data_IF_064961721761
#
_entry.id   IF_064961721761
#
_cell.length_a   1.000
_cell.length_b   1.000
_cell.length_c   1.000
_cell.angle_alpha   90.00
_cell.angle_beta   90.00
_cell.angle_gamma   90.00
#
_symmetry.space_group_name_H-M   'P 1'
#
loop_
_entity.id
_entity.type
_entity.pdbx_description
1 polymer ?
#
# COMPACT_ATOMS: atom_id res chain seq x y z
N UNK A 1 -37.10 22.45 -63.37
CA UNK A 1 -36.29 23.41 -61.92
C UNK A 1 -36.67 22.78 -60.45
N UNK A 2 -37.79 22.94 -60.00
CA UNK A 2 -38.28 23.13 -58.96
C UNK A 2 -38.10 21.27 -58.45
N UNK A 3 -38.56 20.44 -59.03
CA UNK A 3 -38.65 19.20 -58.76
C UNK A 3 -36.96 18.35 -58.30
N UNK A 4 -36.14 19.09 -59.18
CA UNK A 4 -34.80 17.95 -58.65
C UNK A 4 -34.07 18.89 -58.04
N UNK A 5 -34.61 20.27 -56.98
CA UNK A 5 -33.69 20.74 -55.88
C UNK A 5 -35.12 20.43 -54.67
N UNK A 6 -36.17 19.55 -54.88
CA UNK A 6 -36.71 19.27 -53.88
C UNK A 6 -36.02 17.72 -53.41
N UNK A 7 -35.54 16.82 -54.79
CA UNK A 7 -35.31 15.60 -54.54
C UNK A 7 -33.53 15.46 -53.66
N UNK A 8 -33.10 16.93 -54.21
CA UNK A 8 -31.88 16.60 -53.19
C UNK A 8 -31.99 17.12 -51.97
N UNK A 9 -32.67 17.56 -51.65
CA UNK A 9 -33.32 18.45 -49.91
C UNK A 9 -33.32 17.21 -49.34
N UNK A 10 -34.31 15.66 -49.96
CA UNK A 10 -34.76 15.08 -49.44
C UNK A 10 -33.64 13.79 -49.02
N UNK A 11 -32.51 13.25 -50.05
CA UNK A 11 -31.47 12.86 -50.19
C UNK A 11 -30.90 13.70 -49.14
N UNK A 12 -30.64 14.82 -49.07
CA UNK A 12 -29.55 15.39 -47.99
C UNK A 12 -30.18 14.81 -46.65
N UNK A 13 -31.77 14.81 -46.47
CA UNK A 13 -32.49 15.29 -45.08
C UNK A 13 -32.47 13.36 -44.67
N UNK A 14 -32.24 12.40 -45.77
CA UNK A 14 -32.39 11.09 -45.34
C UNK A 14 -30.97 10.84 -45.33
N UNK A 15 -29.73 11.16 -45.96
CA UNK A 15 -28.01 10.89 -45.26
C UNK A 15 -27.94 11.34 -44.04
N UNK A 16 -28.27 12.53 -43.58
CA UNK A 16 -28.05 13.27 -42.03
C UNK A 16 -29.13 12.72 -41.17
N UNK A 17 -30.21 11.90 -41.35
CA UNK A 17 -31.31 11.06 -40.39
C UNK A 17 -30.41 9.55 -40.78
N UNK A 18 -29.58 9.25 -41.88
CA UNK A 18 -29.03 7.82 -41.64
C UNK A 18 -27.78 8.05 -40.74
N UNK A 19 -27.15 9.34 -40.78
CA UNK A 19 -25.85 9.67 -40.07
C UNK A 19 -26.18 9.83 -38.72
N UNK A 20 -27.09 10.53 -38.05
CA UNK A 20 -28.08 10.45 -36.97
C UNK A 20 -28.35 9.13 -36.21
N UNK A 21 -28.50 8.30 -36.85
CA UNK A 21 -29.07 6.33 -36.94
C UNK A 21 -27.99 5.79 -36.92
N UNK A 22 -27.16 5.75 -37.42
CA UNK A 22 -25.98 5.18 -37.01
C UNK A 22 -25.79 5.50 -35.16
N UNK A 23 -25.80 4.38 -34.36
CA UNK A 23 -25.76 4.21 -33.01
C UNK A 23 -24.12 4.43 -33.19
N UNK A 24 -23.41 5.57 -32.93
CA UNK A 24 -21.84 5.52 -32.30
C UNK A 24 -21.82 4.50 -31.13
N UNK A 25 -21.46 3.24 -31.63
CA UNK A 25 -21.20 2.18 -30.88
C UNK A 25 -19.77 2.33 -30.74
N UNK A 26 -19.90 3.32 -29.36
CA UNK A 26 -18.70 3.85 -28.75
C UNK A 26 -18.13 2.54 -27.96
N UNK A 27 -17.58 2.24 -28.35
CA UNK A 27 -16.86 0.69 -27.50
C UNK A 27 -16.10 1.24 -26.27
N UNK A 28 -16.89 1.77 -25.61
CA UNK A 28 -16.81 2.34 -24.14
C UNK A 28 -16.88 1.01 -23.50
N UNK A 29 -15.62 0.28 -23.62
CA UNK A 29 -15.51 -1.07 -22.72
C UNK A 29 -17.00 -0.78 -21.37
N UNK A 30 -17.43 -1.83 -21.16
CA UNK A 30 -18.36 -2.15 -20.36
C UNK A 30 -18.39 -1.46 -18.81
N UNK A 31 -18.25 -0.59 -18.35
CA UNK A 31 -18.13 0.19 -17.07
C UNK A 31 -18.00 -1.37 -16.38
N UNK A 32 -17.17 -1.52 -15.71
CA UNK A 32 -17.38 -2.73 -14.37
C UNK A 32 -16.97 -2.34 -13.22
N UNK A 33 -17.57 -2.52 -11.84
CA UNK A 33 -16.73 -2.79 -11.01
C UNK A 33 -17.23 -4.19 -10.03
N UNK A 34 -15.60 -4.36 -9.08
CA UNK A 34 -15.62 -5.52 -8.28
C UNK A 34 -15.26 -4.88 -7.16
N UNK A 35 -15.71 -5.38 -5.99
CA UNK A 35 -15.64 -5.45 -4.63
C UNK A 35 -15.10 -6.62 -3.72
N UNK A 36 -13.86 -6.92 -2.88
CA UNK A 36 -13.30 -7.44 -2.20
C UNK A 36 -12.89 -7.09 -0.95
N UNK A 37 -13.61 -7.83 -0.16
CA UNK A 37 -12.90 -7.33 1.73
C UNK A 37 -12.23 -8.20 2.13
N UNK A 38 -11.17 -8.12 2.80
CA UNK A 38 -10.52 -9.49 4.07
C UNK A 38 -10.26 -8.83 5.08
N UNK A 39 -10.00 -9.35 6.08
CA UNK A 39 -9.60 -9.01 7.61
C UNK A 39 -7.81 -8.92 7.41
N UNK A 40 -7.92 -7.96 7.68
CA UNK A 40 -6.21 -7.32 7.87
C UNK A 40 -5.71 -6.92 9.33
N UNK A 41 -5.04 -8.07 10.08
CA UNK A 41 -4.17 -7.43 11.20
C UNK A 41 -3.13 -6.73 12.00
N UNK A 42 -3.77 -5.64 12.74
CA UNK A 42 -2.56 -4.62 12.72
C UNK A 42 -2.18 -4.92 14.30
N UNK A 43 -0.98 -4.02 15.00
CA UNK A 43 -0.75 -3.55 16.40
C UNK A 43 -1.24 -2.31 16.75
N UNK A 44 -1.81 -2.20 17.81
CA UNK A 44 -2.42 -0.85 18.24
C UNK A 44 -1.28 -0.78 19.50
N UNK A 45 -0.84 0.76 19.91
CA UNK A 45 0.14 1.04 21.35
C UNK A 45 -1.06 1.78 22.19
N UNK A 46 -2.09 1.65 22.14
CA UNK A 46 -3.03 2.42 23.16
C UNK A 46 -2.71 2.10 24.88
N UNK A 47 -2.52 3.17 25.10
CA UNK A 47 -1.97 2.90 26.99
C UNK A 47 -0.73 2.22 27.17
N UNK A 48 0.12 1.76 26.09
CA UNK A 48 1.69 1.52 26.29
C UNK A 48 1.56 0.20 26.34
N UNK A 49 0.29 -0.11 26.60
CA UNK A 49 0.12 -2.49 26.14
C UNK A 49 0.09 -2.35 24.52
N UNK A 50 1.04 -3.11 24.15
CA UNK A 50 1.32 -3.35 22.62
C UNK A 50 0.02 -4.58 22.28
N UNK A 51 -0.86 -4.54 22.00
CA UNK A 51 -1.96 -5.64 21.30
C UNK A 51 -2.26 -5.53 19.79
N UNK A 52 -2.75 -6.85 19.43
CA UNK A 52 -3.18 -7.02 17.81
C UNK A 52 -4.58 -6.33 17.91
N UNK A 53 -4.92 -5.73 16.85
CA UNK A 53 -6.37 -5.74 16.11
C UNK A 53 -6.58 -5.95 15.20
N UNK A 54 -7.73 -6.54 14.95
CA UNK A 54 -8.51 -6.59 13.34
C UNK A 54 -8.76 -5.11 12.76
N UNK A 55 -8.34 -5.21 11.63
CA UNK A 55 -9.19 -4.02 10.81
C UNK A 55 -9.73 -4.94 9.04
N UNK A 56 -10.86 -4.21 8.70
CA UNK A 56 -11.75 -4.57 7.53
C UNK A 56 -10.71 -3.93 6.78
N UNK A 57 -10.65 -4.66 5.63
CA UNK A 57 -9.83 -4.23 4.52
C UNK A 57 -11.12 -3.95 3.40
N UNK A 58 -11.82 -3.12 2.52
CA UNK A 58 -12.60 -3.49 1.91
C UNK A 58 -12.04 -2.38 0.28
N UNK A 59 -11.31 -3.40 -0.63
CA UNK A 59 -11.01 -3.13 -2.10
C UNK A 59 -11.83 -2.71 -3.16
N UNK A 60 -11.87 -1.80 -3.60
CA UNK A 60 -12.56 -1.66 -4.78
C UNK A 60 -12.39 -1.39 -6.02
N UNK A 61 -12.50 -1.83 -7.43
CA UNK A 61 -11.40 -1.62 -8.32
C UNK A 61 -12.51 -1.12 -9.71
N UNK A 62 -12.39 -0.19 -10.04
CA UNK A 62 -13.51 0.27 -11.42
C UNK A 62 -12.46 0.56 -12.72
N UNK A 63 -13.48 0.14 -13.36
CA UNK A 63 -12.99 -0.01 -15.09
C UNK A 63 -13.95 1.34 -15.58
N UNK A 64 -13.69 1.77 -16.89
CA UNK A 64 -12.15 2.22 -17.00
C UNK A 64 -11.83 3.58 -15.80
N UNK A 65 -10.48 3.54 -15.98
CA UNK A 65 -10.01 4.57 -14.84
C UNK A 65 -8.54 4.61 -15.37
N UNK A 66 -7.87 5.46 -14.40
CA UNK A 66 -6.64 6.60 -14.34
C UNK A 66 -5.52 5.64 -13.95
N UNK A 67 -5.09 4.79 -13.42
CA UNK A 67 -4.05 4.51 -12.45
C UNK A 67 -4.03 5.03 -10.96
N UNK A 68 -5.69 5.84 -10.73
CA UNK A 68 -5.40 5.98 -9.52
C UNK A 68 -5.76 5.67 -8.26
N UNK A 69 -4.99 5.63 -6.97
CA UNK A 69 -5.40 4.46 -5.77
C UNK A 69 -6.06 5.49 -4.69
N UNK A 70 -7.19 5.85 -4.78
CA UNK A 70 -7.88 6.59 -3.42
C UNK A 70 -7.90 5.66 -2.30
N UNK A 71 -7.27 6.37 -1.36
CA UNK A 71 -7.34 6.11 -0.31
C UNK A 71 -8.16 6.29 1.08
N UNK A 72 -9.12 5.91 1.64
CA UNK A 72 -9.91 5.87 3.61
C UNK A 72 -9.23 4.85 4.24
N UNK A 73 -9.33 5.83 5.26
CA UNK A 73 -9.29 4.87 6.46
C UNK A 73 -9.91 5.59 7.99
N UNK A 74 -10.23 5.27 8.51
CA UNK A 74 -11.73 5.03 9.44
C UNK A 74 -10.44 4.37 10.99
N UNK A 75 -9.85 4.81 11.75
CA UNK A 75 -8.84 6.31 11.96
C UNK A 75 -8.48 6.78 11.08
N UNK A 76 -7.79 7.72 10.81
CA UNK A 76 -6.56 8.38 10.96
C UNK A 76 -5.29 7.78 10.28
N UNK A 77 -4.51 7.34 9.48
CA UNK A 77 -2.99 6.22 9.04
C UNK A 77 -2.10 7.09 8.40
N UNK A 78 -1.42 5.92 8.86
CA UNK A 78 0.20 6.75 8.24
C UNK A 78 0.37 7.06 6.65
N UNK A 79 1.42 7.76 6.34
CA UNK A 79 1.65 7.81 5.01
C UNK A 79 2.23 6.50 4.56
N UNK A 80 2.72 5.93 5.32
CA UNK A 80 3.67 4.42 4.50
C UNK A 80 2.69 3.35 4.28
N UNK A 81 1.23 3.23 4.73
CA UNK A 81 0.53 2.67 4.67
C UNK A 81 -0.37 3.00 2.77
N UNK A 82 -0.56 4.51 2.63
CA UNK A 82 -1.30 4.80 1.53
C UNK A 82 -0.08 4.66 0.27
N UNK A 83 1.45 4.69 0.68
CA UNK A 83 2.29 4.00 -0.15
C UNK A 83 2.19 3.04 -0.49
N UNK A 84 2.03 2.11 -0.03
CA UNK A 84 2.05 0.35 0.48
C UNK A 84 0.87 -0.12 -0.64
N UNK A 85 0.26 1.29 -0.62
CA UNK A 85 -1.48 0.79 -1.39
C UNK A 85 -1.22 0.98 -2.83
N UNK A 86 -0.45 2.20 -3.26
CA UNK A 86 0.04 2.21 -4.59
C UNK A 86 0.66 1.02 -5.32
N UNK A 87 1.73 0.52 -4.33
CA UNK A 87 2.59 -0.87 -4.48
C UNK A 87 1.71 -1.88 -5.10
N UNK A 88 1.21 -1.93 -3.96
CA UNK A 88 -0.07 -3.08 -3.77
C UNK A 88 -0.82 -3.09 -5.54
N UNK A 89 -1.55 -1.88 -5.86
CA UNK A 89 -2.05 -1.66 -6.82
C UNK A 89 -1.03 -1.98 -8.41
N UNK A 90 0.14 -1.68 -8.14
CA UNK A 90 0.73 -2.01 -9.49
C UNK A 90 1.22 -3.30 -9.20
N UNK A 91 1.33 -4.08 -8.00
CA UNK A 91 1.68 -5.22 -8.11
C UNK A 91 0.51 -6.20 -8.81
N UNK A 92 -0.85 -6.07 -8.19
CA UNK A 92 -1.69 -6.79 -8.09
C UNK A 92 -1.99 -6.78 -9.55
N UNK A 93 -2.04 -5.59 -10.62
CA UNK A 93 -1.89 -5.25 -12.20
C UNK A 93 -0.95 -6.12 -12.96
N UNK A 94 0.07 -6.67 -12.19
CA UNK A 94 1.40 -7.15 -13.16
C UNK A 94 0.95 -8.31 -12.91
N UNK A 95 0.46 -9.02 -11.71
CA UNK A 95 -0.30 -10.48 -11.23
C UNK A 95 -1.64 -10.89 -12.12
N UNK A 96 -2.42 -9.68 -12.60
CA UNK A 96 -3.73 -9.76 -13.15
C UNK A 96 -3.07 -9.73 -14.75
N UNK A 97 -1.80 -9.59 -15.23
CA UNK A 97 -1.46 -9.49 -16.55
C UNK A 97 -2.27 -8.14 -17.27
N UNK A 98 -2.63 -7.45 -16.25
CA UNK A 98 -2.95 -6.04 -17.21
C UNK A 98 -2.53 -4.63 -16.67
N UNK A 99 -2.76 -3.67 -17.60
CA UNK A 99 -2.31 -2.46 -17.59
C UNK A 99 -3.01 -1.41 -16.16
N UNK A 100 -1.89 -1.14 -15.39
CA UNK A 100 -2.11 -0.34 -13.81
C UNK A 100 -3.33 0.71 -14.47
N UNK A 101 -2.99 1.38 -15.45
CA UNK A 101 -3.46 2.64 -15.80
C UNK A 101 -5.12 3.04 -16.37
N UNK A 102 -5.28 1.74 -16.69
CA UNK A 102 -6.87 1.18 -17.50
C UNK A 102 -7.71 0.92 -16.00
N UNK A 103 -7.57 1.13 -14.53
CA UNK A 103 -8.01 0.75 -13.73
C UNK A 103 -8.14 1.67 -12.08
N UNK A 104 -9.19 1.89 -11.81
CA UNK A 104 -9.16 3.00 -10.37
C UNK A 104 -8.83 2.09 -9.31
N UNK A 105 -8.52 2.50 -8.34
CA UNK A 105 -8.47 1.23 -7.27
C UNK A 105 -8.76 2.18 -6.04
N UNK A 106 -10.03 1.65 -5.08
CA UNK A 106 -10.56 2.79 -4.06
C UNK A 106 -9.84 1.44 -2.75
N UNK A 107 -9.39 1.75 -2.11
CA UNK A 107 -8.46 0.92 -0.32
C UNK A 107 -9.06 1.76 0.15
N UNK A 108 -10.24 1.44 1.16
CA UNK A 108 -10.69 2.02 2.55
C UNK A 108 -10.61 0.51 4.20
N UNK A 109 -9.99 1.23 5.05
CA UNK A 109 -9.69 0.53 5.95
C UNK A 109 -10.70 0.77 6.82
N UNK A 110 -11.36 0.03 7.71
CA UNK A 110 -11.96 0.52 8.87
C UNK A 110 -11.73 -0.48 10.16
N UNK A 111 -11.45 0.19 11.22
CA UNK A 111 -10.81 -0.38 12.55
C UNK A 111 -11.05 0.13 13.78
N UNK A 112 -11.39 -0.60 14.88
CA UNK A 112 -11.93 -0.20 16.19
C UNK A 112 -10.33 0.43 17.09
N UNK A 113 -9.28 0.57 16.32
CA UNK A 113 -8.17 0.80 17.11
C UNK A 113 -7.98 2.69 16.13
N UNK A 114 -7.63 3.72 18.04
CA UNK A 114 -7.19 4.80 17.27
C UNK A 114 -6.23 5.53 16.01
N UNK A 115 -5.59 4.43 16.18
CA UNK A 115 -4.42 4.92 15.17
C UNK A 115 -4.01 3.26 14.28
N UNK A 116 -4.14 2.89 13.28
CA UNK A 116 -3.58 2.17 12.12
C UNK A 116 -2.98 2.64 11.41
N UNK A 117 -1.21 2.05 11.66
CA UNK A 117 -0.24 2.46 10.33
C UNK A 117 0.41 1.34 10.29
N UNK A 118 1.41 2.02 9.38
CA UNK A 118 3.38 0.93 8.78
C UNK A 118 2.59 0.25 7.47
N UNK A 119 3.35 -0.06 6.55
CA UNK A 119 3.18 -0.80 5.54
C UNK A 119 2.74 -1.97 5.47
N UNK A 120 2.64 -3.18 6.53
CA UNK A 120 2.49 -3.89 7.06
C UNK A 120 1.01 -4.63 6.19
N UNK A 121 0.26 -3.99 5.80
CA UNK A 121 -0.92 -4.21 4.86
C UNK A 121 -0.52 -4.29 4.00
N UNK A 122 0.26 -4.13 3.18
CA UNK A 122 0.66 -3.89 1.45
C UNK A 122 0.22 -5.41 0.97
N UNK A 123 0.88 -6.74 1.22
CA UNK A 123 0.45 -7.90 0.82
C UNK A 123 -0.30 -8.14 0.52
N UNK A 124 -1.45 -8.27 1.62
CA UNK A 124 -3.28 -8.18 1.88
C UNK A 124 -3.66 -7.51 1.10
N UNK A 125 -3.65 -5.87 0.48
CA UNK A 125 -4.06 -4.87 -0.30
C UNK A 125 -3.88 -5.41 -1.66
N UNK A 126 -2.46 -5.52 -1.83
CA UNK A 126 -2.04 -6.82 -3.34
C UNK A 126 -2.99 -7.50 -3.74
N UNK A 127 -2.89 -8.84 -3.01
CA UNK A 127 -4.27 -10.09 -2.89
C UNK A 127 -5.54 -9.64 -2.96
N UNK A 128 -5.99 -8.00 -2.03
CA UNK A 128 -7.53 -8.19 -2.30
C UNK A 128 -7.39 -7.71 -3.56
N UNK A 129 -6.70 -6.71 -4.37
CA UNK A 129 -6.54 -5.95 -5.71
C UNK A 129 -6.84 -7.01 -6.23
N UNK A 130 -5.46 -7.99 -6.56
CA UNK A 130 -5.47 -9.07 -7.81
C UNK A 130 -6.66 -9.44 -8.01
N UNK A 131 -7.42 -10.34 -6.77
CA UNK A 131 -8.86 -11.27 -6.55
C UNK A 131 -9.68 -10.30 -7.45
N UNK A 132 -9.79 -8.75 -7.14
CA UNK A 132 -10.98 -8.18 -7.78
C UNK A 132 -10.71 -7.64 -9.13
N UNK A 133 -9.31 -7.80 -9.88
CA UNK A 133 -8.96 -7.40 -11.30
C UNK A 133 -9.10 -9.10 -12.02
N UNK A 134 -8.82 -9.95 -11.22
CA UNK A 134 -9.15 -11.81 -11.69
C UNK A 134 -10.36 -12.28 -11.44
N UNK A 135 -11.52 -11.24 -10.35
CA UNK A 135 -12.79 -11.64 -10.09
C UNK A 135 -12.35 -13.04 -9.60
N UNK A 136 -11.24 -13.44 -8.57
CA UNK A 136 -11.40 -14.29 -7.53
C UNK A 136 -11.76 -14.34 -6.20
N UNK A 137 -12.59 -15.27 -6.02
CA UNK A 137 -13.03 -15.34 -4.45
C UNK A 137 -12.25 -15.73 -3.76
N UNK A 138 -12.02 -15.14 -2.44
CA UNK A 138 -10.86 -15.14 -0.82
C UNK A 138 -11.58 -15.75 0.41
N UNK A 139 -11.12 -16.61 0.40
CA UNK A 139 -10.98 -17.48 1.86
C UNK A 139 -10.87 -16.64 2.82
N UNK A 140 -12.05 -16.56 3.67
CA UNK A 140 -12.09 -15.07 4.69
C UNK A 140 -11.95 -16.20 5.92
N UNK A 141 -11.39 -17.32 6.45
CA UNK A 141 -10.43 -17.93 7.14
C UNK A 141 -9.24 -17.90 7.28
N UNK A 142 -8.64 -17.44 5.83
CA UNK A 142 -7.19 -16.71 5.95
C UNK A 142 -6.68 -15.54 6.37
N UNK A 143 -5.66 -15.33 7.01
CA UNK A 143 -5.34 -13.89 7.27
C UNK A 143 -4.02 -13.54 6.91
N UNK A 144 -3.74 -12.35 6.57
CA UNK A 144 -2.20 -12.05 6.56
C UNK A 144 -1.61 -11.34 6.94
N UNK A 145 -0.04 -10.87 7.27
CA UNK A 145 0.51 -9.33 7.09
C UNK A 145 1.77 -9.93 6.49
N UNK A 146 2.53 -8.71 5.92
CA UNK A 146 3.20 -8.54 5.02
C UNK A 146 3.82 -7.46 4.75
N UNK A 147 4.46 -6.63 4.33
CA UNK A 147 4.91 -5.50 3.25
C UNK A 147 4.79 -6.20 2.27
N UNK A 148 4.53 -5.22 0.44
CA UNK A 148 4.48 -5.29 -0.42
C UNK A 148 5.49 -4.73 -1.07
N UNK A 149 6.28 -5.61 -1.68
CA UNK A 149 7.68 -5.08 -2.74
C UNK A 149 6.66 -5.08 -3.97
N UNK A 150 7.80 -4.38 -4.70
CA UNK A 150 7.04 -3.99 -6.28
C UNK A 150 6.89 -5.32 -7.16
N UNK A 151 8.71 -6.35 -6.67
CA UNK A 151 8.99 -7.27 -7.57
C UNK A 151 7.59 -8.18 -6.76
N UNK A 152 6.64 -7.94 -5.96
CA UNK A 152 5.89 -8.92 -5.87
C UNK A 152 5.99 -9.88 -4.33
N UNK A 153 7.19 -9.73 -4.15
CA UNK A 153 7.66 -10.30 -2.67
C UNK A 153 7.02 -9.60 -1.59
N UNK A 154 7.06 -10.57 -0.44
CA UNK A 154 6.63 -10.27 0.92
C UNK A 154 7.38 -9.87 1.98
N UNK A 155 7.53 -8.30 2.31
CA UNK A 155 8.62 -7.91 3.03
C UNK A 155 8.45 -8.68 5.06
N UNK A 156 9.21 -8.38 5.52
CA UNK A 156 8.42 -8.47 6.88
C UNK A 156 8.16 -7.55 7.49
N UNK A 157 7.33 -7.66 9.11
CA UNK A 157 6.91 -6.75 9.99
C UNK A 157 7.02 -7.15 11.08
N UNK A 158 6.39 -5.97 11.34
CA UNK A 158 6.58 -6.16 13.31
C UNK A 158 5.84 -6.87 14.00
N UNK A 159 5.53 -7.16 14.95
CA UNK A 159 4.41 -7.56 16.08
C UNK A 159 3.70 -8.55 15.61
N UNK A 160 4.02 -9.64 15.14
CA UNK A 160 3.60 -11.21 14.56
C UNK A 160 2.87 -11.81 15.51
N UNK A 161 3.35 -11.67 16.48
CA UNK A 161 2.73 -12.99 17.99
C UNK A 161 1.08 -11.73 18.45
N UNK A 162 1.16 -10.93 18.51
CA UNK A 162 -0.25 -10.19 18.62
C UNK A 162 -0.56 -10.14 17.79
N UNK A 163 -0.27 -9.78 15.98
CA UNK A 163 -1.18 -9.77 14.88
C UNK A 163 -1.53 -11.30 15.51
N UNK A 164 -0.88 -12.52 15.23
CA UNK A 164 -1.51 -13.59 14.98
C UNK A 164 -2.48 -13.92 16.72
N UNK A 165 -2.34 -13.37 17.69
CA UNK A 165 -3.30 -13.68 18.71
C UNK A 165 -4.63 -12.72 18.16
N UNK A 166 -4.49 -11.70 17.86
CA UNK A 166 -5.78 -11.12 17.24
C UNK A 166 -6.10 -12.02 16.01
N UNK A 167 -5.64 -12.47 14.77
CA UNK A 167 -6.13 -13.50 14.19
C UNK A 167 -7.13 -14.54 14.60
N UNK A 168 -6.47 -15.05 15.51
CA UNK A 168 -6.83 -16.46 16.44
C UNK A 168 -8.09 -15.85 16.73
N UNK A 169 -8.16 -14.95 17.59
CA UNK A 169 -9.21 -14.52 18.65
C UNK A 169 -10.42 -14.21 17.42
N UNK A 170 -10.28 -13.49 16.27
CA UNK A 170 -11.11 -13.54 15.43
C UNK A 170 -11.44 -14.54 14.27
N UNK A 171 -11.36 -15.84 14.87
CA UNK A 171 -11.64 -17.10 14.46
C UNK A 171 -10.71 -17.41 13.37
N UNK A 172 -9.45 -16.94 12.63
CA UNK A 172 -8.78 -17.08 11.67
C UNK A 172 -8.34 -18.78 11.76
N UNK A 173 -8.24 -19.70 10.74
CA UNK A 173 -7.44 -21.11 10.66
C UNK A 173 -6.41 -20.97 9.94
N UNK A 174 -5.91 -20.06 8.97
CA UNK A 174 -4.72 -19.78 8.40
C UNK A 174 -4.07 -18.24 8.66
N UNK A 175 -2.68 -18.01 9.36
CA UNK A 175 -2.12 -17.26 9.53
C UNK A 175 -0.71 -17.42 8.14
N UNK A 176 -0.82 -15.75 7.62
CA UNK A 176 0.23 -16.12 6.57
C UNK A 176 1.13 -14.85 6.99
N UNK A 177 2.43 -15.29 6.82
CA UNK A 177 3.55 -13.97 7.52
C UNK A 177 4.92 -13.94 6.16
N UNK A 178 5.58 -13.36 6.15
CA UNK A 178 6.70 -13.42 5.47
C UNK A 178 7.59 -14.06 6.06
N UNK A 179 8.25 -14.48 4.67
CA UNK A 179 9.49 -15.43 4.99
C UNK A 179 10.76 -15.13 6.12
N UNK A 180 10.77 -16.36 6.75
CA UNK A 180 11.90 -16.35 7.62
C UNK A 180 11.47 -15.83 8.89
N UNK A 181 10.35 -14.92 9.04
CA UNK A 181 9.96 -14.50 10.56
C UNK A 181 9.32 -15.50 11.22
N UNK A 182 9.04 -17.05 11.07
CA UNK A 182 8.98 -17.92 12.18
C UNK A 182 8.97 -17.58 13.66
N UNK A 183 10.12 -16.83 13.57
CA UNK A 183 10.60 -16.89 14.84
C UNK A 183 10.59 -15.10 15.15
N UNK A 184 10.18 -14.64 16.59
CA UNK A 184 9.80 -13.36 16.75
C UNK A 184 10.46 -13.00 18.09
N UNK A 185 10.28 -11.67 18.44
CA UNK A 185 10.84 -11.42 19.72
C UNK A 185 9.66 -10.67 20.75
N UNK A 186 9.31 -10.57 21.92
CA UNK A 186 8.66 -9.73 22.68
C UNK A 186 9.46 -9.52 23.51
N UNK A 187 8.84 -7.94 23.78
CA UNK A 187 9.70 -7.31 24.74
C UNK A 187 8.79 -7.10 26.17
N UNK A 188 9.53 -7.98 27.23
CA UNK A 188 9.53 -7.84 28.42
C UNK A 188 9.56 -6.88 29.35
N UNK A 189 9.26 -6.04 29.60
CA UNK A 189 9.95 -4.66 30.57
C UNK A 189 9.30 -5.25 32.02
N UNK A 190 10.34 -5.67 32.13
CA UNK A 190 10.72 -6.22 34.22
C UNK A 190 11.15 -4.90 34.64
N UNK A 191 10.24 -4.26 35.46
CA UNK A 191 10.28 -3.24 36.59
C UNK A 191 10.76 -3.88 38.00
N UNK A 192 11.88 -3.99 38.14
CA UNK A 192 12.87 -4.15 39.82
C UNK A 192 12.81 -3.16 40.29
N UNK A 193 12.02 -3.30 41.92
CA UNK A 193 12.45 -1.85 42.70
C UNK A 193 13.15 -2.64 44.09
N UNK A 194 14.79 -3.01 43.70
CA UNK A 194 15.58 -2.78 44.97
C UNK A 194 15.47 -2.07 46.23
N UNK A 195 15.15 -0.98 45.68
CA UNK A 195 15.18 -0.07 46.96
C UNK A 195 14.27 1.41 46.67
N UNK A 196 13.56 1.78 47.50
CA UNK A 196 11.96 2.75 47.88
C UNK A 196 13.05 4.12 46.93
N UNK A 197 12.15 4.36 45.99
CA UNK A 197 12.39 5.72 45.52
C UNK A 197 13.62 5.70 44.04
N UNK A 198 13.91 3.93 43.77
CA UNK A 198 14.73 3.69 42.45
C UNK A 198 13.81 2.36 41.96
N UNK A 199 13.78 2.23 40.44
CA UNK A 199 13.03 1.40 39.31
C UNK A 199 14.16 1.01 38.57
N UNK A 200 14.40 -0.19 38.65
CA UNK A 200 15.30 -1.08 37.90
C UNK A 200 14.57 -1.28 36.56
N UNK A 201 14.25 -1.00 35.42
CA UNK A 201 13.73 -1.26 34.16
C UNK A 201 14.58 -2.04 33.17
N UNK A 202 14.63 -3.25 33.12
CA UNK A 202 15.05 -4.40 32.80
C UNK A 202 14.03 -4.76 30.98
N UNK A 203 14.63 -4.57 29.88
CA UNK A 203 13.82 -4.71 28.63
C UNK A 203 14.97 -6.81 28.50
N UNK A 204 13.76 -7.62 28.49
CA UNK A 204 13.71 -8.81 28.46
C UNK A 204 13.38 -9.28 26.48
N UNK A 205 14.33 -9.97 25.76
CA UNK A 205 13.73 -10.23 24.76
C UNK A 205 13.49 -11.87 25.07
N UNK A 206 12.27 -11.86 24.50
CA UNK A 206 11.55 -13.18 24.99
C UNK A 206 11.45 -13.99 23.31
N UNK A 207 12.14 -15.19 22.70
CA UNK A 207 12.17 -15.33 21.45
C UNK A 207 10.18 -16.34 21.46
N UNK A 208 9.49 -16.19 20.79
CA UNK A 208 8.57 -16.91 20.36
C UNK A 208 8.51 -17.45 18.68
N UNK A 209 8.08 -18.73 18.93
CA UNK A 209 7.68 -19.62 17.17
C UNK A 209 6.53 -18.91 17.29
N UNK A 210 6.33 -18.86 16.18
CA UNK A 210 4.66 -18.61 16.24
C UNK A 210 3.79 -19.92 15.50
N UNK A 211 4.84 -20.75 14.98
CA UNK A 211 4.04 -22.22 14.49
C UNK A 211 3.75 -22.89 15.71
N UNK A 212 4.48 -22.87 17.09
CA UNK A 212 3.88 -23.40 18.31
C UNK A 212 2.71 -22.53 18.93
N UNK A 213 3.05 -21.04 18.86
CA UNK A 213 1.35 -19.91 19.17
C UNK A 213 0.45 -20.37 18.68
N UNK A 214 0.49 -20.55 17.00
CA UNK A 214 -0.23 -20.86 16.41
C UNK A 214 -1.36 -22.11 16.48
N UNK A 215 -0.18 -23.21 16.81
CA UNK A 215 -0.69 -24.35 16.76
C UNK A 215 -1.71 -24.14 18.97
N UNK A 216 -1.57 -23.82 19.69
CA UNK A 216 -1.80 -23.36 20.84
C UNK A 216 -2.98 -22.87 20.89
N UNK A 217 -3.05 -21.72 19.77
CA UNK A 217 -4.37 -20.84 19.56
C UNK A 217 -5.84 -21.62 18.59
N UNK A 218 -5.05 -22.61 18.01
CA UNK A 218 -5.69 -23.13 17.23
C UNK A 218 -5.59 -22.65 15.50
N UNK A 219 -4.48 -21.74 15.02
CA UNK A 219 -4.43 -21.40 13.71
C UNK A 219 -3.07 -22.02 13.16
N UNK A 220 -3.33 -22.10 11.88
CA UNK A 220 -1.73 -22.51 11.13
C UNK A 220 -1.01 -21.65 10.82
N UNK A 221 0.19 -21.77 11.27
CA UNK A 221 1.30 -20.52 10.70
C UNK A 221 2.08 -20.71 9.09
N UNK A 222 1.72 -20.23 8.31
CA UNK A 222 2.70 -20.70 7.27
C UNK A 222 3.42 -19.33 6.38
N UNK A 223 4.54 -19.59 6.28
CA UNK A 223 5.37 -18.74 5.72
C UNK A 223 5.18 -18.45 4.19
N UNK A 224 5.54 -17.26 3.84
CA UNK A 224 4.80 -17.24 2.54
C UNK A 224 5.82 -15.99 1.35
N UNK A 225 6.62 -16.43 0.26
CA UNK A 225 7.40 -15.48 -0.02
C UNK A 225 6.80 -14.27 -0.93
N UNK A 226 5.90 -14.59 -1.37
CA UNK A 226 5.27 -13.39 -2.61
C UNK A 226 3.73 -13.41 -2.44
N UNK A 227 3.43 -12.37 -2.98
CA UNK A 227 1.80 -12.19 -3.41
C UNK A 227 1.39 -12.90 -4.02
N UNK A 228 2.08 -13.85 -4.84
CA UNK A 228 1.29 -14.67 -6.15
C UNK A 228 0.94 -15.97 -5.12
N UNK A 229 2.10 -16.38 -4.46
CA UNK A 229 1.87 -17.55 -3.37
C UNK A 229 0.76 -17.62 -2.42
N UNK A 230 0.59 -15.95 -1.74
CA UNK A 230 -0.32 -15.85 -0.85
C UNK A 230 -1.48 -15.90 -1.92
N UNK A 231 -1.82 -15.20 -2.76
CA UNK A 231 -2.74 -15.06 -3.77
C UNK A 231 -3.41 -16.75 -3.97
N UNK A 232 -2.95 -17.20 -3.94
CA UNK A 232 -3.32 -19.19 -4.46
C UNK A 232 -3.64 -19.29 -3.10
N UNK A 233 -3.40 -19.10 -1.95
CA UNK A 233 -3.71 -19.74 -0.83
C UNK A 233 -4.87 -18.73 -0.72
N UNK A 234 -4.83 -17.85 -0.93
CA UNK A 234 -6.01 -17.27 -0.51
C UNK A 234 -7.92 -17.75 -1.37
N UNK A 235 -7.27 -17.40 -2.76
CA UNK A 235 -8.11 -18.08 -3.36
C UNK A 235 -8.46 -19.47 -4.04
N UNK A 236 -7.43 -20.31 -3.51
CA UNK A 236 -7.47 -21.29 -4.10
C UNK A 236 -6.98 -21.89 -5.14
N UNK A 237 -7.15 -21.12 -6.11
CA UNK A 237 -6.87 -20.78 -8.27
C UNK A 237 -5.43 -21.24 -8.24
N UNK A 238 -4.62 -22.19 -8.73
CA UNK A 238 -3.48 -21.39 -8.85
C UNK A 238 -3.34 -20.52 -10.49
N UNK A 239 -2.40 -19.87 -10.51
CA UNK A 239 -2.26 -18.81 -11.59
C UNK A 239 -1.35 -19.50 -12.51
N UNK A 240 -1.64 -19.31 -13.67
CA UNK A 240 -0.43 -19.34 -15.07
C UNK A 240 0.75 -18.88 -14.84
N UNK A 241 1.72 -18.93 -14.90
CA UNK A 241 3.11 -18.99 -15.17
C UNK A 241 4.00 -19.49 -14.14
N UNK A 242 5.13 -19.98 -14.09
CA UNK A 242 5.75 -20.09 -12.80
C UNK A 242 5.79 -19.25 -11.27
N UNK A 243 6.67 -20.32 -10.25
CA UNK A 243 7.09 -18.81 -9.44
C UNK A 243 7.86 -17.91 -10.05
N UNK A 244 7.71 -16.88 -9.65
CA UNK A 244 8.40 -15.78 -10.31
C UNK A 244 10.16 -16.08 -10.12
N UNK A 245 10.99 -15.97 -11.09
CA UNK A 245 12.61 -15.77 -11.01
C UNK A 245 12.50 -14.56 -10.56
N UNK A 246 12.60 -13.55 -9.13
CA UNK A 246 12.59 -12.44 -9.23
C UNK A 246 11.83 -11.17 -10.50
N UNK A 247 10.56 -11.43 -10.70
CA UNK A 247 10.32 -10.55 -11.55
C UNK A 247 10.78 -9.47 -11.83
N UNK A 248 11.67 -9.46 -13.01
CA UNK A 248 12.10 -8.08 -13.15
C UNK A 248 10.70 -6.64 -13.30
N UNK A 249 10.43 -5.27 -12.70
CA UNK A 249 9.32 -4.71 -12.98
C UNK A 249 9.47 -4.51 -14.79
N UNK A 250 8.14 -5.29 -15.05
CA UNK A 250 7.38 -4.79 -16.54
C UNK A 250 7.57 -3.11 -16.64
N UNK A 251 8.09 -3.06 -18.46
CA UNK A 251 8.24 -1.67 -18.75
C UNK A 251 7.56 -0.58 -18.40
N UNK A 252 6.13 -0.92 -18.05
CA UNK A 252 4.99 -0.43 -18.14
C UNK A 252 5.42 0.52 -16.53
N UNK A 253 5.82 -0.45 -15.30
CA UNK A 253 5.43 0.06 -14.49
C UNK A 253 6.88 0.78 -13.94
N UNK A 254 8.36 0.10 -14.87
CA UNK A 254 9.41 0.68 -14.92
C UNK A 254 9.27 2.15 -15.31
N UNK A 255 8.18 2.53 -16.37
CA UNK A 255 8.13 3.94 -17.13
C UNK A 255 7.38 4.70 -15.67
N UNK A 256 6.35 3.88 -15.17
CA UNK A 256 5.65 4.94 -14.24
C UNK A 256 6.89 5.17 -13.18
N UNK A 257 7.73 4.22 -12.79
CA UNK A 257 8.32 4.76 -11.30
C UNK A 257 9.27 5.57 -11.79
N UNK A 258 9.84 5.46 -13.10
CA UNK A 258 10.84 6.54 -13.96
C UNK A 258 10.20 8.36 -13.72
N UNK A 259 8.77 8.06 -13.76
CA UNK A 259 7.88 9.48 -13.42
C UNK A 259 8.01 9.61 -12.32
N UNK A 260 7.59 8.58 -11.35
CA UNK A 260 7.28 9.79 -10.15
C UNK A 260 9.32 9.68 -9.62
N UNK A 261 10.10 9.19 -10.04
CA UNK A 261 11.56 9.45 -9.47
C UNK A 261 11.57 10.70 -10.37
N UNK A 262 11.47 10.86 -11.42
CA UNK A 262 11.44 12.06 -11.74
C UNK A 262 11.10 13.50 -11.31
N UNK A 263 9.76 13.40 -10.32
CA UNK A 263 8.95 14.50 -10.34
C UNK A 263 9.32 14.58 -8.75
N UNK A 264 9.92 13.64 -8.04
CA UNK A 264 10.45 13.43 -6.75
C UNK A 264 11.31 14.34 -6.54
N UNK A 265 12.61 13.86 -7.44
CA UNK A 265 13.70 14.47 -7.21
C UNK A 265 14.14 15.95 -8.02
N UNK A 266 12.68 16.15 -8.82
CA UNK A 266 12.56 17.70 -9.09
C UNK A 266 12.23 18.37 -8.01
N UNK A 267 11.07 17.72 -7.49
CA UNK A 267 10.58 18.32 -6.02
C UNK A 267 11.19 18.50 -5.02
N UNK A 268 12.07 17.54 -4.68
CA UNK A 268 13.34 17.69 -3.22
C UNK A 268 14.49 18.93 -4.13
N UNK A 269 14.76 19.19 -4.93
CA UNK A 269 15.38 19.97 -5.51
C UNK A 269 15.40 21.70 -5.07
N UNK A 270 13.92 22.22 -5.39
CA UNK A 270 13.18 23.11 -4.99
C UNK A 270 13.14 23.22 -3.40
N UNK A 271 12.11 22.25 -2.70
CA UNK A 271 12.16 22.27 -1.39
C UNK A 271 13.39 22.08 -0.49
N UNK A 272 14.58 21.57 -0.81
CA UNK A 272 15.66 21.91 -0.51
C UNK A 272 16.09 23.12 -0.22
N UNK A 273 16.14 23.25 -1.26
CA UNK A 273 17.32 24.85 -1.19
C UNK A 273 16.28 25.64 -0.42
N UNK A 274 15.18 25.93 -0.88
CA UNK A 274 14.10 26.69 -0.17
C UNK A 274 14.06 26.32 1.07
N UNK A 275 14.27 25.17 1.85
CA UNK A 275 14.21 24.82 3.26
C UNK A 275 15.72 25.41 4.14
N UNK A 276 16.45 25.40 3.05
CA UNK A 276 17.97 26.08 3.53
C UNK A 276 17.84 27.49 3.49
N UNK A 277 17.40 28.43 2.49
CA UNK A 277 17.04 29.48 2.69
C UNK A 277 16.13 29.88 3.50
N UNK A 278 15.34 29.65 4.28
CA UNK A 278 14.21 30.02 5.34
C UNK A 278 15.03 29.39 6.51
N UNK A 279 16.12 29.21 6.65
CA UNK A 279 17.17 28.29 8.11
C UNK A 279 16.63 27.08 8.70
N UNK A 280 15.94 26.45 7.62
CA UNK A 280 15.65 24.88 8.17
C UNK A 280 16.77 24.16 9.02
N UNK A 281 15.71 23.59 10.28
CA UNK A 281 16.55 22.88 10.96
C UNK A 281 17.92 21.47 10.44
N UNK A 282 18.84 21.71 10.57
CA UNK A 282 20.05 21.53 10.11
C UNK A 282 19.82 19.69 9.99
N UNK A 283 19.54 19.19 10.89
CA UNK A 283 19.32 17.58 11.40
C UNK A 283 18.16 16.81 10.14
N UNK A 284 16.99 17.68 10.29
CA UNK A 284 16.21 17.47 9.01
C UNK A 284 16.67 17.16 7.44
N UNK A 285 17.52 18.69 7.31
CA UNK A 285 18.24 18.75 6.11
C UNK A 285 19.33 18.37 5.66
N UNK A 286 19.90 17.14 6.41
CA UNK A 286 20.95 16.46 6.50
C UNK A 286 19.37 14.75 6.35
N UNK A 287 19.38 14.73 7.43
CA UNK A 287 18.21 13.48 7.13
C UNK A 287 17.43 13.55 5.39
N UNK A 288 17.06 14.18 5.08
CA UNK A 288 16.43 14.27 3.81
C UNK A 288 17.55 13.99 2.52
N UNK A 289 19.00 15.13 2.79
CA UNK A 289 19.95 14.34 1.82
C UNK A 289 20.28 12.96 1.81
N UNK A 290 20.36 12.71 3.12
CA UNK A 290 20.79 10.93 3.18
C UNK A 290 19.45 10.40 2.14
N UNK A 291 18.34 10.42 2.52
CA UNK A 291 17.09 9.93 2.32
C UNK A 291 16.99 10.05 0.48
N UNK A 292 17.50 11.41 -0.15
CA UNK A 292 17.40 10.93 -1.43
C UNK A 292 18.98 10.39 -2.14
N UNK A 293 19.93 10.43 -1.28
CA UNK A 293 21.38 9.85 -1.63
C UNK A 293 20.74 8.51 -1.62
N UNK A 294 20.22 7.68 -0.60
CA UNK A 294 19.74 6.26 -0.98
C UNK A 294 18.87 6.47 -1.66
N UNK A 295 17.70 7.22 -2.02
CA UNK A 295 17.09 6.80 -3.15
C UNK A 295 17.83 6.97 -4.34
N UNK A 296 18.75 7.51 -4.72
CA UNK A 296 19.32 7.17 -6.11
C UNK A 296 20.22 6.42 -6.13
N UNK A 297 20.93 5.92 -5.13
CA UNK A 297 21.79 4.60 -5.30
C UNK A 297 20.84 3.45 -5.43
N UNK A 298 19.42 3.20 -5.14
CA UNK A 298 18.51 2.23 -5.08
C UNK A 298 18.09 2.02 -6.49
N UNK A 299 18.02 3.31 -7.34
CA UNK A 299 17.46 3.07 -8.20
C UNK A 299 17.21 2.13 -9.64
N UNK A 300 18.83 1.81 -9.89
CA UNK A 300 18.97 0.59 -10.81
C UNK A 300 19.02 -0.93 -10.27
N UNK A 301 18.41 -0.97 -8.99
CA UNK A 301 18.55 -2.41 -8.04
C UNK A 301 17.18 -2.60 -7.06
N UNK A 302 16.56 -1.63 -6.70
CA UNK A 302 15.08 -1.51 -6.35
C UNK A 302 14.37 -0.18 -6.63
N UNK A 303 13.66 -0.19 -7.88
CA UNK A 303 13.46 1.59 -8.19
C UNK A 303 12.33 2.09 -7.42
N UNK A 304 11.54 1.10 -7.10
CA UNK A 304 10.19 1.67 -6.08
C UNK A 304 11.02 1.78 -4.70
N UNK A 305 11.69 1.24 -3.87
CA UNK A 305 12.44 1.55 -2.50
C UNK A 305 13.21 3.00 -3.10
N UNK A 306 13.72 3.30 -4.42
CA UNK A 306 14.25 4.45 -4.38
C UNK A 306 13.18 5.68 -4.46
N UNK A 307 12.15 5.32 -5.64
CA UNK A 307 11.17 6.70 -5.42
C UNK A 307 10.50 6.74 -4.12
N UNK A 308 10.17 5.66 -3.00
CA UNK A 308 9.82 5.50 -1.76
C UNK A 308 10.50 6.83 -0.97
N UNK A 309 12.33 6.38 -0.92
CA UNK A 309 12.91 6.99 -0.32
C UNK A 309 13.07 8.61 -0.65
N UNK A 310 12.62 8.82 -2.00
CA UNK A 310 12.64 10.08 -2.93
C UNK A 310 11.15 10.42 -2.24
N UNK A 311 10.40 9.88 -2.35
CA UNK A 311 9.14 11.09 -1.51
C UNK A 311 9.29 11.35 -0.33
N UNK A 312 10.21 10.25 0.60
CA UNK A 312 10.03 10.71 2.10
C UNK A 312 11.46 11.86 2.13
N UNK A 313 12.40 11.74 1.13
CA UNK A 313 13.02 12.91 1.16
C UNK A 313 12.83 14.35 1.01
N UNK A 314 11.70 14.13 -0.12
CA UNK A 314 11.04 15.37 0.15
C UNK A 314 9.79 16.15 0.90
N UNK A 315 9.33 14.98 1.57
CA UNK A 315 8.48 15.16 3.03
C UNK A 315 9.49 15.81 4.07
N UNK A 316 10.67 15.46 4.17
CA UNK A 316 11.46 15.51 5.12
C UNK A 316 11.96 17.26 4.91
N UNK A 317 12.57 17.51 3.54
CA UNK A 317 12.50 18.80 3.00
C UNK A 317 11.49 19.42 3.27
N UNK A 318 10.45 19.40 3.00
CA UNK A 318 8.96 20.29 3.45
C UNK A 318 9.08 20.64 4.53
N UNK A 319 8.85 19.60 5.58
CA UNK A 319 9.07 19.92 7.13
C UNK A 319 10.19 20.59 7.58
N UNK A 320 11.37 20.75 7.27
CA UNK A 320 12.63 21.29 7.24
C UNK A 320 12.12 22.68 7.10
N UNK A 321 11.88 22.86 5.87
CA UNK A 321 11.25 24.42 5.37
C UNK A 321 10.00 25.12 6.31
N UNK A 322 9.24 24.31 6.57
CA UNK A 322 7.91 24.91 7.22
C UNK A 322 8.69 24.97 8.79
N UNK A 323 9.70 24.44 9.51
CA UNK A 323 10.29 25.14 10.32
C UNK A 323 11.06 25.80 10.09
N UNK A 324 11.62 26.42 9.39
CA UNK A 324 12.50 27.46 8.88
C UNK A 324 11.87 28.53 8.60
N UNK A 325 10.42 28.63 7.65
CA UNK A 325 9.69 29.53 7.65
C UNK A 325 8.74 29.88 9.27
N UNK A 326 8.72 29.25 9.74
CA UNK A 326 7.95 29.25 11.39
C UNK A 326 9.25 30.25 12.18
N UNK A 327 9.96 30.18 12.01
CA UNK A 327 11.43 30.59 12.88
C UNK A 327 11.52 31.90 12.35
N UNK A 328 11.44 31.86 10.87
CA UNK A 328 12.08 33.81 10.60
C UNK A 328 10.99 34.35 10.77
N UNK A 329 9.28 34.05 10.48
CA UNK A 329 7.90 34.55 10.81
C UNK A 329 8.15 35.35 11.65
N UNK A 330 9.11 34.50 13.45
CA UNK A 330 8.44 35.04 15.03
C UNK A 330 7.07 34.53 15.12
N UNK A 331 6.63 33.81 14.57
CA UNK A 331 5.00 33.96 15.14
C UNK A 331 4.98 32.36 15.72
N UNK A 332 4.95 32.58 17.51
CA UNK A 332 4.69 31.94 18.21
C UNK A 332 3.61 30.68 18.18
N UNK A 333 2.54 30.51 16.66
CA UNK A 333 1.45 29.91 16.06
C UNK A 333 0.98 29.11 17.30
N UNK A 334 0.36 29.77 17.99
CA UNK A 334 -1.21 29.14 19.04
C UNK A 334 -1.51 27.71 18.63
N UNK A 335 -0.46 26.86 18.98
CA UNK A 335 -1.42 25.56 19.16
C UNK A 335 -1.52 24.88 20.82
#
# INVERSE_FOLDING_TARGET
>A
MADVELAGRRIVALTLIAFLLVPIASSRGEKWEREVSVLIPAVSTAGGEVRGVLSRLTVRVESPGSGAVYFSADPLTELDTQGAARTAAFVAAMLAGVDPMAYDFYVRIESDSLIVGGPSAGAAMAVAMAAALMGLDLNQSVVMTGMVNPDGTVGPVGGLAEKLEASAAAGARLFLIPVGQRVTYRRRVIVENPVPFWRTVRVVREPVDLAELGRKLGVSVREVTTVREALEIFSGVKLEGGPAERPGLPEAARSLLEGWMDHYTSSYEDLRERAEAAGGPEPLLRRADTQMEEALSLWETMPYSAVSAAFSACWTAEAALRLGELASSGDPGEY
#
